data_IF_172113691001
#
_entry.id   IF_172113691001
#
_cell.length_a   1.000
_cell.length_b   1.000
_cell.length_c   1.000
_cell.angle_alpha   90.00
_cell.angle_beta   90.00
_cell.angle_gamma   90.00
#
_symmetry.space_group_name_H-M   'P 1'
#
loop_
_entity.id
_entity.type
_entity.pdbx_description
1 polymer ?
#
# COMPACT_ATOMS: atom_id res chain seq x y z
N UNK A 1 0.20 0.28 26.58
CA UNK A 1 0.65 1.12 26.18
C UNK A 1 0.98 0.99 24.83
N UNK A 2 0.63 1.50 23.81
CA UNK A 2 0.61 0.72 22.48
C UNK A 2 2.28 1.12 22.01
N UNK A 3 3.15 -0.43 22.07
CA UNK A 3 4.80 -0.33 21.34
C UNK A 3 4.93 0.41 20.46
N UNK A 4 6.25 1.77 20.54
CA UNK A 4 6.32 2.60 19.49
C UNK A 4 7.35 2.12 18.95
N UNK A 5 7.62 2.22 17.70
CA UNK A 5 8.55 1.97 16.49
C UNK A 5 9.79 1.94 17.44
N UNK A 6 10.91 0.88 17.22
CA UNK A 6 12.50 0.91 18.06
C UNK A 6 13.47 2.47 16.90
N UNK A 7 14.38 3.09 17.56
CA UNK A 7 14.96 3.72 16.58
C UNK A 7 15.84 3.09 15.50
N UNK A 8 16.15 3.90 14.50
CA UNK A 8 16.67 3.43 13.32
C UNK A 8 18.62 3.60 14.22
N UNK A 9 18.99 2.18 13.29
CA UNK A 9 20.81 2.49 13.52
C UNK A 9 21.51 2.68 12.76
N UNK A 10 21.33 3.24 11.62
CA UNK A 10 21.59 3.92 10.61
C UNK A 10 20.81 5.54 10.67
N UNK A 11 21.87 6.29 10.17
CA UNK A 11 21.23 7.54 9.40
C UNK A 11 20.33 7.74 8.68
N UNK A 12 18.77 8.05 8.39
CA UNK A 12 17.95 8.16 7.39
C UNK A 12 18.26 9.19 6.59
N UNK A 13 18.94 9.00 5.25
CA UNK A 13 18.72 9.85 3.86
C UNK A 13 17.34 10.24 3.31
N UNK A 14 16.84 11.39 3.23
CA UNK A 14 15.88 12.22 2.95
C UNK A 14 14.98 12.72 3.54
N UNK A 15 13.52 12.47 3.52
CA UNK A 15 12.31 13.07 4.37
C UNK A 15 12.08 11.86 5.95
N UNK A 16 12.95 11.93 6.37
CA UNK A 16 12.96 11.47 7.72
C UNK A 16 11.64 11.26 8.90
N UNK A 17 10.75 12.30 8.50
CA UNK A 17 9.00 12.41 9.08
C UNK A 17 8.94 11.07 8.14
N UNK A 18 8.36 11.43 7.09
CA UNK A 18 7.93 10.00 6.21
C UNK A 18 8.46 8.70 6.75
N UNK A 19 9.63 8.57 6.53
CA UNK A 19 10.36 7.03 6.76
C UNK A 19 9.58 6.51 7.93
N UNK A 20 10.10 7.58 9.48
CA UNK A 20 9.37 7.63 10.96
C UNK A 20 7.89 7.32 10.52
N UNK A 21 7.10 7.86 10.24
CA UNK A 21 5.83 7.82 9.81
C UNK A 21 5.43 6.37 9.73
N UNK A 22 6.10 5.92 8.14
CA UNK A 22 5.90 4.46 7.62
C UNK A 22 6.18 3.37 8.09
N UNK A 23 6.84 3.39 9.11
CA UNK A 23 8.13 2.62 9.99
C UNK A 23 6.66 2.60 11.54
N UNK A 24 6.40 4.01 12.05
CA UNK A 24 5.26 3.36 13.16
C UNK A 24 3.94 3.05 12.22
N UNK A 25 3.27 3.29 11.01
CA UNK A 25 2.42 2.45 10.73
C UNK A 25 2.82 1.45 10.44
N UNK A 26 3.69 0.50 9.90
CA UNK A 26 4.33 -0.41 9.63
C UNK A 26 3.89 -1.59 11.02
N UNK A 27 4.42 -0.96 12.26
CA UNK A 27 4.45 -1.44 13.25
C UNK A 27 3.11 -1.23 14.01
N UNK A 28 2.26 -0.88 13.61
CA UNK A 28 0.50 -0.58 13.90
C UNK A 28 -0.06 -1.49 13.17
N UNK A 29 0.18 -1.90 11.78
CA UNK A 29 -0.56 -3.39 11.16
C UNK A 29 -0.04 -4.24 11.75
N UNK A 30 1.35 -4.33 12.33
CA UNK A 30 1.63 -5.94 13.23
C UNK A 30 1.01 -6.16 14.42
N UNK A 31 0.98 -5.43 14.92
CA UNK A 31 0.11 -5.15 16.62
C UNK A 31 -1.20 -5.62 16.32
N UNK A 32 -1.63 -4.81 15.30
CA UNK A 32 -3.05 -4.72 15.09
C UNK A 32 -3.62 -6.30 14.20
N UNK A 33 -2.46 -6.93 13.13
CA UNK A 33 -2.57 -8.44 13.31
C UNK A 33 -2.45 -9.20 14.73
N UNK A 34 -1.16 -9.50 15.12
CA UNK A 34 -1.05 -9.79 16.42
C UNK A 34 -2.27 -10.21 17.53
N UNK A 35 -2.80 -8.56 17.86
CA UNK A 35 -4.02 -8.74 18.92
C UNK A 35 -5.53 -8.75 17.84
N UNK A 36 -5.79 -9.29 16.83
CA UNK A 36 -6.74 -9.84 16.29
C UNK A 36 -7.45 -8.32 15.87
N UNK A 37 -6.97 -7.29 15.72
CA UNK A 37 -7.81 -5.76 15.31
C UNK A 37 -7.79 -5.58 14.07
N UNK A 38 -8.06 -6.79 12.82
CA UNK A 38 -8.29 -6.35 11.59
C UNK A 38 -8.74 -5.12 10.76
N UNK A 39 -9.52 -4.41 11.28
CA UNK A 39 -10.04 -3.25 10.42
C UNK A 39 -9.01 -1.94 11.03
N UNK A 40 -8.38 -2.02 12.23
CA UNK A 40 -7.23 -1.83 12.31
C UNK A 40 -6.07 -1.74 11.25
N UNK A 41 -5.48 -2.44 11.12
CA UNK A 41 -4.86 -2.85 10.34
C UNK A 41 -4.89 -2.67 8.66
N UNK A 42 -6.73 -3.01 8.30
CA UNK A 42 -6.91 -2.71 7.03
C UNK A 42 -7.33 -0.92 7.07
N UNK A 43 -7.38 -0.24 7.87
CA UNK A 43 -7.55 1.17 7.19
C UNK A 43 -6.06 1.81 7.65
N UNK A 44 -4.97 1.07 8.24
CA UNK A 44 -3.33 1.63 7.99
C UNK A 44 -3.44 1.53 6.67
N UNK A 45 -3.35 -0.14 6.26
CA UNK A 45 -3.08 -0.14 5.17
C UNK A 45 -3.35 0.05 3.91
N UNK A 46 -4.48 0.96 4.32
CA UNK A 46 -5.53 1.99 3.07
C UNK A 46 -4.67 3.30 3.21
N UNK A 47 -4.38 3.58 4.33
CA UNK A 47 -3.61 5.14 4.29
C UNK A 47 -2.10 4.99 3.60
N UNK A 48 -1.72 3.79 3.55
CA UNK A 48 -0.27 3.83 3.54
C UNK A 48 -0.70 3.53 2.03
N UNK A 49 -1.09 2.75 1.52
CA UNK A 49 -1.22 2.28 -0.45
C UNK A 49 -2.15 3.71 -0.66
N UNK A 50 -2.73 4.63 -0.16
CA UNK A 50 -3.40 6.06 -1.02
C UNK A 50 -2.51 6.84 -1.24
N UNK A 51 -1.51 7.12 -0.15
CA UNK A 51 -0.19 7.95 -0.30
C UNK A 51 0.60 7.13 -1.17
N UNK A 52 1.30 5.87 -1.23
CA UNK A 52 2.31 5.66 -2.48
C UNK A 52 1.63 5.90 -3.27
N UNK A 53 0.48 5.83 -3.92
CA UNK A 53 -0.65 5.68 -5.49
C UNK A 53 -0.50 7.43 -5.49
N UNK A 54 -0.79 8.10 -4.70
CA UNK A 54 -1.06 9.95 -4.49
C UNK A 54 0.33 10.24 -5.28
N UNK A 55 1.66 9.98 -4.52
CA UNK A 55 2.65 10.06 -4.69
C UNK A 55 3.27 10.00 -6.07
N UNK A 56 2.92 8.52 -6.61
CA UNK A 56 3.12 7.89 -7.68
C UNK A 56 2.83 8.83 -8.98
N UNK A 57 1.24 9.03 -8.73
CA UNK A 57 0.19 9.79 -9.67
C UNK A 57 0.70 11.09 -9.80
N UNK A 58 1.14 11.96 -9.02
CA UNK A 58 1.66 13.08 -8.84
C UNK A 58 3.24 13.38 -9.26
N UNK A 59 4.30 12.17 -9.21
CA UNK A 59 5.24 12.12 -9.54
C UNK A 59 5.48 12.01 -11.85
N UNK A 60 4.45 11.03 -11.86
CA UNK A 60 4.03 10.81 -13.34
C UNK A 60 3.10 12.91 -13.84
N UNK A 61 2.53 13.44 -13.64
CA UNK A 61 2.07 14.59 -14.18
C UNK A 61 0.78 14.46 -13.93
N UNK A 62 0.20 13.50 -13.15
CA UNK A 62 -1.15 13.17 -12.86
C UNK A 62 -1.72 14.40 -12.58
N UNK A 63 -2.93 15.08 -12.54
CA UNK A 63 -3.55 16.26 -12.08
C UNK A 63 -3.56 15.86 -10.33
N UNK A 64 -3.58 16.85 -9.28
CA UNK A 64 -3.28 16.25 -8.13
C UNK A 64 -4.92 15.72 -7.85
N UNK A 65 -5.23 14.97 -6.84
CA UNK A 65 -6.28 14.28 -6.71
C UNK A 65 -6.96 15.24 -5.43
N UNK A 66 -8.46 15.03 -4.55
CA UNK A 66 -8.61 15.46 -3.39
C UNK A 66 -7.69 15.29 -2.62
N UNK A 67 -7.55 15.64 -1.24
CA UNK A 67 -6.70 15.24 -0.27
C UNK A 67 -6.94 14.10 0.28
N UNK A 68 -8.68 13.68 0.34
CA UNK A 68 -9.21 12.53 0.75
C UNK A 68 -9.72 11.87 -0.79
N UNK A 69 -8.86 11.43 -1.31
CA UNK A 69 -9.94 10.63 -2.65
C UNK A 69 -10.16 9.06 -2.81
N UNK A 70 -10.80 8.58 -2.92
CA UNK A 70 -11.43 7.50 -2.31
C UNK A 70 -10.33 6.49 -3.40
N UNK A 71 -9.82 5.39 -2.98
CA UNK A 71 -8.52 4.35 -3.34
C UNK A 71 -9.19 3.90 -5.15
N UNK A 72 -11.05 3.69 -4.79
CA UNK A 72 -11.39 3.19 -6.47
C UNK A 72 -11.08 3.96 -7.34
N UNK A 73 -10.87 5.39 -6.86
CA UNK A 73 -10.99 6.87 -7.77
C UNK A 73 -9.30 6.54 -8.20
N UNK A 74 -8.68 6.74 -7.59
CA UNK A 74 -6.98 6.51 -7.41
C UNK A 74 -6.51 5.32 -8.69
N UNK A 75 -7.50 4.30 -8.24
CA UNK A 75 -6.69 2.98 -9.28
C UNK A 75 -7.75 3.09 -10.46
N UNK A 76 -8.60 3.60 -10.76
CA UNK A 76 -9.51 4.07 -12.18
C UNK A 76 -8.19 5.23 -12.71
N UNK A 77 -7.62 6.19 -11.83
CA UNK A 77 -6.64 7.39 -12.36
C UNK A 77 -5.86 6.48 -13.05
N UNK A 78 -5.10 5.74 -12.31
CA UNK A 78 -3.71 4.71 -12.71
C UNK A 78 -3.75 4.24 -13.79
N UNK A 79 -4.92 3.40 -13.76
CA UNK A 79 -5.27 2.65 -15.05
C UNK A 79 -5.25 3.60 -16.53
N UNK A 80 -6.07 4.54 -16.29
CA UNK A 80 -6.25 5.42 -17.31
C UNK A 80 -4.74 6.21 -17.74
N UNK A 81 -3.94 6.51 -16.28
CA UNK A 81 -2.68 7.17 -16.31
C UNK A 81 -1.76 5.79 -17.16
N UNK A 82 -1.75 4.73 -16.83
CA UNK A 82 -0.50 3.70 -17.45
C UNK A 82 -1.74 2.35 -18.16
N UNK A 83 -2.10 2.16 -19.14
CA UNK A 83 -3.18 1.18 -20.06
C UNK A 83 -2.40 -0.27 -19.72
N UNK A 84 -0.97 0.34 -19.41
CA UNK A 84 -0.10 -1.29 -19.62
C UNK A 84 -0.19 -1.75 -17.96
N UNK A 85 -0.14 -3.50 -18.34
CA UNK A 85 0.28 -3.94 -16.89
C UNK A 85 1.34 -3.47 -16.60
N UNK A 86 1.43 -2.94 -14.65
CA UNK A 86 2.63 -2.63 -13.90
C UNK A 86 3.11 -3.76 -13.56
N UNK A 87 4.02 -4.66 -13.88
CA UNK A 87 4.99 -5.85 -13.32
C UNK A 87 5.57 -5.59 -12.24
N UNK A 88 6.05 -6.06 -11.02
CA UNK A 88 6.93 -5.59 -9.96
C UNK A 88 7.73 -7.06 -10.03
N UNK A 89 7.80 -7.90 -10.41
CA UNK A 89 8.20 -9.27 -10.13
C UNK A 89 7.70 -10.20 -9.22
N UNK A 90 6.69 -9.80 -8.52
CA UNK A 90 5.47 -10.42 -7.40
C UNK A 90 4.49 -10.38 -8.37
N UNK A 91 3.77 -8.94 -8.78
CA UNK A 91 2.48 -9.34 -9.36
C UNK A 91 3.01 -8.76 -10.48
N UNK A 92 2.10 -9.80 -11.88
CA UNK A 92 2.20 -9.30 -13.24
C UNK A 92 1.77 -7.98 -13.62
N UNK A 93 0.39 -7.73 -13.03
CA UNK A 93 -0.04 -6.50 -12.73
C UNK A 93 -0.88 -5.66 -11.38
N UNK A 94 0.25 -4.69 -11.30
CA UNK A 94 0.06 -4.15 -9.92
C UNK A 94 -0.87 -2.97 -9.59
N UNK A 95 -1.69 -2.92 -11.15
CA UNK A 95 -3.10 -2.10 -10.94
C UNK A 95 -4.33 -3.21 -10.73
N UNK A 96 -4.16 -4.13 -11.45
CA UNK A 96 -5.37 -5.26 -10.92
C UNK A 96 -5.14 -6.25 -9.29
N UNK A 97 -3.83 -5.64 -8.85
CA UNK A 97 -3.81 -6.53 -7.58
C UNK A 97 -4.30 -5.54 -6.60
N UNK A 98 -4.04 -4.28 -7.00
CA UNK A 98 -4.29 -2.83 -5.60
C UNK A 98 -6.04 -2.86 -5.92
N UNK A 99 -6.55 -3.36 -7.13
CA UNK A 99 -8.22 -3.41 -7.45
C UNK A 99 -8.86 -4.15 -6.78
N UNK A 100 -8.07 -5.55 -6.79
CA UNK A 100 -8.38 -7.14 -5.99
C UNK A 100 -8.53 -6.75 -4.30
N UNK A 101 -7.31 -5.88 -4.26
CA UNK A 101 -6.85 -5.67 -2.53
C UNK A 101 -8.01 -5.01 -2.22
N UNK A 102 -8.55 -3.56 -3.07
CA UNK A 102 -9.90 -2.79 -2.69
C UNK A 102 -11.12 -3.59 -2.74
N UNK A 103 -10.97 -4.45 -3.11
CA UNK A 103 -12.93 -5.20 -3.19
C UNK A 103 -12.72 -6.21 -2.22
N UNK A 104 -11.81 -7.09 -1.75
CA UNK A 104 -11.54 -8.09 -0.39
C UNK A 104 -11.50 -7.00 0.78
N UNK A 105 -10.81 -5.63 0.88
CA UNK A 105 -11.18 -4.54 1.76
C UNK A 105 -12.48 -4.67 2.46
N UNK A 106 -13.48 -4.19 1.02
CA UNK A 106 -15.11 -3.78 0.42
C UNK A 106 -15.48 -5.24 1.58
N UNK A 107 -15.26 -6.01 1.15
CA UNK A 107 -15.97 -7.44 1.47
C UNK A 107 -15.81 -7.90 2.57
N UNK A 108 -14.66 -7.46 3.47
CA UNK A 108 -13.89 -7.55 4.76
C UNK A 108 -14.51 -6.29 5.81
N UNK A 109 -14.99 -5.15 5.15
CA UNK A 109 -15.80 -3.90 5.61
C UNK A 109 -16.91 -4.02 5.92
N UNK A 110 -17.91 -4.36 5.03
CA UNK A 110 -19.11 -4.84 4.99
C UNK A 110 -19.17 -6.33 5.52
N UNK A 111 -18.96 -6.92 5.46
CA UNK A 111 -19.03 -8.66 6.00
C UNK A 111 -19.42 -8.59 7.64
N UNK A 112 -18.51 -7.00 8.49
CA UNK A 112 -18.72 -7.62 9.63
C UNK A 112 -20.65 -7.21 9.80
N UNK A 113 -21.59 -6.26 9.05
CA UNK A 113 -22.87 -6.59 9.11
C UNK A 113 -23.49 -7.78 8.75
N UNK A 114 -22.88 -8.41 7.71
CA UNK A 114 -23.37 -9.41 6.79
C UNK A 114 -23.25 -10.90 7.30
N UNK A 115 -24.06 -11.47 7.33
CA UNK A 115 -24.24 -12.87 8.14
C UNK A 115 -23.28 -14.05 7.68
N UNK A 116 -23.08 -15.36 8.23
CA UNK A 116 -22.14 -15.77 8.07
C UNK A 116 -21.44 -16.93 7.07
N UNK A 117 -22.41 -16.51 5.82
CA UNK A 117 -22.23 -17.39 4.71
C UNK A 117 -20.57 -17.59 3.79
N UNK A 118 -20.10 -16.21 4.38
CA UNK A 118 -18.99 -15.47 3.27
C UNK A 118 -17.67 -15.39 4.48
N UNK A 119 -17.44 -15.80 5.72
CA UNK A 119 -16.72 -15.44 6.64
C UNK A 119 -15.14 -15.49 6.15
N UNK A 120 -15.13 -13.81 5.53
CA UNK A 120 -13.66 -12.92 4.70
C UNK A 120 -13.14 -12.96 5.66
N UNK A 121 -13.46 -12.33 6.73
CA UNK A 121 -11.93 -11.73 7.75
C UNK A 121 -11.04 -13.05 7.89
N UNK A 122 -10.64 -14.07 8.11
CA UNK A 122 -9.85 -14.76 8.19
C UNK A 122 -9.20 -15.00 6.44
N UNK A 123 -9.66 -14.94 5.75
CA UNK A 123 -8.95 -14.59 4.10
C UNK A 123 -7.82 -13.63 4.35
N UNK A 124 -8.81 -12.44 4.62
CA UNK A 124 -8.64 -11.06 4.55
C UNK A 124 -6.93 -10.91 5.20
N UNK A 125 -6.87 -11.62 6.19
CA UNK A 125 -5.89 -11.33 7.53
C UNK A 125 -4.48 -12.35 6.46
N UNK A 126 -4.97 -13.45 5.89
CA UNK A 126 -3.74 -13.88 4.92
C UNK A 126 -3.24 -13.16 3.61
N UNK A 127 -4.26 -12.57 3.55
CA UNK A 127 -3.93 -11.40 2.01
C UNK A 127 -3.12 -10.22 2.76
N UNK A 128 -3.90 -9.48 3.89
CA UNK A 128 -2.66 -8.46 4.80
C UNK A 128 -1.45 -9.05 4.94
N UNK A 129 -1.02 -10.41 5.22
CA UNK A 129 0.21 -11.12 5.83
C UNK A 129 0.94 -11.23 4.14
N UNK A 130 0.48 -11.34 3.27
CA UNK A 130 1.02 -11.17 1.60
C UNK A 130 1.18 -9.71 1.43
N UNK A 131 0.40 -8.80 1.38
CA UNK A 131 0.60 -7.42 1.25
C UNK A 131 1.78 -7.12 1.93
N UNK A 132 2.14 -7.34 3.12
CA UNK A 132 3.19 -7.17 4.30
C UNK A 132 4.88 -7.28 3.62
N UNK A 133 4.57 -8.15 3.32
CA UNK A 133 5.60 -9.18 2.43
C UNK A 133 6.59 -8.67 0.83
N UNK A 134 5.03 -8.08 0.03
CA UNK A 134 5.21 -7.14 -1.05
C UNK A 134 5.80 -6.19 -0.58
N UNK A 135 5.27 -5.17 0.78
CA UNK A 135 5.69 -3.92 0.73
C UNK A 135 6.58 -3.74 1.63
N UNK A 136 6.91 -5.02 2.02
CA UNK A 136 8.78 -4.77 2.93
C UNK A 136 10.11 -4.52 2.12
N UNK A 137 9.04 -5.05 0.62
CA UNK A 137 9.91 -4.02 -0.33
C UNK A 137 10.99 -2.85 0.32
N UNK A 138 12.25 -2.57 0.29
CA UNK A 138 13.03 -1.52 0.81
C UNK A 138 13.20 -1.57 2.34
N UNK A 139 13.49 -2.13 3.05
CA UNK A 139 14.20 -1.47 4.57
C UNK A 139 15.47 -1.17 4.68
N UNK A 140 16.00 -0.96 3.43
CA UNK A 140 17.38 -0.92 3.08
C UNK A 140 17.77 0.51 2.43
N UNK A 141 16.52 0.81 2.03
CA UNK A 141 16.42 2.92 2.44
C UNK A 141 17.34 2.94 1.14
N UNK A 142 17.61 2.23 0.29
CA UNK A 142 18.27 3.18 -1.01
C UNK A 142 17.38 2.61 -2.31
N UNK A 143 17.09 3.81 -3.09
CA UNK A 143 16.40 3.55 -4.52
C UNK A 143 14.63 3.39 -4.52
N UNK A 144 13.51 3.90 -4.29
CA UNK A 144 12.48 4.66 -4.77
C UNK A 144 12.86 5.64 -5.92
N UNK A 145 13.72 5.05 -6.68
CA UNK A 145 14.27 5.89 -7.84
C UNK A 145 13.25 4.46 -8.85
N UNK A 146 12.45 5.08 -9.15
CA UNK A 146 12.36 3.98 -10.02
C UNK A 146 13.02 4.34 -11.50
N UNK A 147 13.58 4.01 -11.36
CA UNK A 147 14.10 2.96 -12.75
C UNK A 147 13.38 2.85 -13.65
N UNK A 148 12.18 3.46 -13.92
CA UNK A 148 11.84 3.05 -15.27
C UNK A 148 13.40 3.31 -16.15
N UNK A 149 13.30 2.06 -16.63
CA UNK A 149 14.17 2.05 -17.66
C UNK A 149 14.27 3.17 -18.67
N UNK A 150 15.36 4.17 -18.61
CA UNK A 150 15.08 4.94 -19.56
C UNK A 150 15.86 4.37 -20.47
N UNK A 151 14.78 3.77 -21.84
CA UNK A 151 14.87 3.49 -23.31
C UNK A 151 15.49 4.95 -23.49
N UNK A 152 16.99 4.59 -23.78
CA UNK A 152 18.20 5.56 -24.44
C UNK A 152 16.99 5.76 -25.99
N UNK A 153 16.65 6.74 -26.22
CA UNK A 153 16.25 7.21 -27.15
C UNK A 153 17.74 7.75 -28.36
N UNK A 154 18.21 6.59 -28.59
CA UNK A 154 19.34 6.75 -29.67
C UNK A 154 19.11 7.27 -30.93
N UNK A 155 18.95 8.60 -31.37
CA UNK A 155 19.91 8.70 -32.65
C UNK A 155 21.09 9.67 -32.29
#
# INVERSE_FOLDING_TARGET
>A
MPLKSTPPDKPINGDAAKYLAYREAWTRVSLACEHGFPFEAIAILESIITDRLLAYLNAIGWPPGGRFEPLANLVKRWRKAHPQPASNGHFADLASALDDWRDKRNRAVHGIVHSPADAAIGRLLEQIRSVRADLRFREDGVQTVLTLDRQEAGK
#
